data_IF_023682484290
#
_entry.id   IF_023682484290
#
_cell.length_a   1.000
_cell.length_b   1.000
_cell.length_c   1.000
_cell.angle_alpha   90.00
_cell.angle_beta   90.00
_cell.angle_gamma   90.00
#
_symmetry.space_group_name_H-M   'P 1'
#
loop_
_entity.id
_entity.type
_entity.pdbx_description
1 polymer ?
#
# COMPACT_ATOMS: atom_id res chain seq x y z
N UNK A 1 1.16 16.96 -71.59
CA UNK A 1 0.42 17.38 -71.03
C UNK A 1 0.02 16.64 -70.23
N UNK A 2 0.72 17.06 -69.15
CA UNK A 2 0.91 16.43 -67.49
C UNK A 2 -0.40 16.99 -66.83
N UNK A 3 -0.60 16.08 -66.02
CA UNK A 3 -1.38 15.72 -64.61
C UNK A 3 -1.33 14.87 -63.65
N UNK A 4 -0.91 15.03 -62.58
CA UNK A 4 -0.26 14.27 -61.31
C UNK A 4 -1.59 13.97 -60.59
N UNK A 5 -1.89 13.13 -59.87
CA UNK A 5 -2.63 12.93 -59.01
C UNK A 5 -2.15 11.87 -58.03
N UNK A 6 -0.99 12.59 -56.69
CA UNK A 6 -0.53 12.14 -55.52
C UNK A 6 -1.67 12.62 -54.76
N UNK A 7 -2.62 11.25 -54.75
CA UNK A 7 -3.54 10.92 -53.37
C UNK A 7 -2.65 11.10 -52.02
N UNK A 8 -2.13 11.94 -51.69
CA UNK A 8 -1.80 11.63 -50.32
C UNK A 8 -2.95 11.34 -49.22
N UNK A 9 -2.64 10.20 -48.87
CA UNK A 9 -3.87 9.55 -48.09
C UNK A 9 -2.94 10.57 -46.28
N UNK A 10 -4.12 12.21 -46.16
CA UNK A 10 -3.64 12.06 -44.59
C UNK A 10 -4.66 11.21 -43.52
N UNK A 11 -3.30 10.07 -43.19
CA UNK A 11 -3.34 9.56 -41.89
C UNK A 11 -4.08 10.48 -40.84
N UNK A 12 -5.47 10.43 -40.39
CA UNK A 12 -6.15 10.79 -39.54
C UNK A 12 -5.40 10.63 -38.29
N UNK A 13 -4.13 11.19 -37.34
CA UNK A 13 -4.15 10.89 -36.09
C UNK A 13 -5.25 11.13 -35.27
N UNK A 14 -6.05 9.78 -35.06
CA UNK A 14 -6.44 9.84 -33.65
C UNK A 14 -6.16 10.54 -32.78
N UNK A 15 -6.26 11.98 -31.88
CA UNK A 15 -5.78 12.43 -30.93
C UNK A 15 -6.29 11.65 -30.27
N UNK A 16 -5.89 9.74 -29.56
CA UNK A 16 -6.48 9.38 -28.31
C UNK A 16 -5.89 10.20 -27.27
N UNK A 17 -6.85 10.93 -26.39
CA UNK A 17 -5.94 11.44 -25.03
C UNK A 17 -5.30 10.61 -24.18
N UNK A 18 -4.52 11.13 -24.27
CA UNK A 18 -3.31 9.34 -23.05
C UNK A 18 -4.06 9.72 -21.64
N UNK A 19 -4.04 8.40 -21.10
CA UNK A 19 -4.74 8.08 -19.88
C UNK A 19 -3.39 8.16 -18.75
N UNK A 20 -3.67 8.88 -17.19
CA UNK A 20 -2.73 9.04 -16.81
C UNK A 20 -2.54 7.69 -16.44
N UNK A 21 -0.88 7.76 -16.01
CA UNK A 21 -0.22 6.06 -15.91
C UNK A 21 1.39 6.47 -16.22
N UNK A 22 1.59 4.97 -16.21
CA UNK A 22 3.42 4.90 -16.77
C UNK A 22 4.43 5.66 -15.51
N UNK A 23 5.71 5.96 -15.97
CA UNK A 23 6.38 5.75 -14.97
C UNK A 23 6.45 6.88 -13.94
N UNK A 24 5.88 8.48 -14.16
CA UNK A 24 5.79 9.34 -13.25
C UNK A 24 4.68 8.92 -12.07
N UNK A 25 3.79 8.36 -12.82
CA UNK A 25 2.90 7.86 -11.64
C UNK A 25 3.59 6.84 -10.54
N UNK A 26 4.42 6.08 -11.00
CA UNK A 26 4.46 5.10 -10.42
C UNK A 26 5.77 5.44 -9.46
N UNK A 27 6.42 6.31 -10.08
CA UNK A 27 7.15 7.11 -8.84
C UNK A 27 6.49 8.10 -7.58
N UNK A 28 5.54 8.69 -8.24
CA UNK A 28 4.07 9.39 -7.11
C UNK A 28 3.69 8.39 -6.30
N UNK A 29 3.61 7.06 -6.59
CA UNK A 29 2.80 6.41 -6.01
C UNK A 29 3.88 5.21 -5.12
N UNK A 30 5.28 5.21 -5.59
CA UNK A 30 6.12 4.81 -4.55
C UNK A 30 6.78 5.90 -3.47
N UNK A 31 6.43 7.46 -3.96
CA UNK A 31 6.77 8.07 -2.73
C UNK A 31 5.06 8.28 -1.60
N UNK A 32 4.63 7.73 -2.52
CA UNK A 32 3.22 7.93 -1.44
C UNK A 32 3.34 6.45 -0.31
N UNK A 33 3.89 5.76 -1.71
CA UNK A 33 3.70 4.64 -0.40
C UNK A 33 5.12 4.60 0.86
N UNK A 34 6.25 4.79 0.58
CA UNK A 34 7.19 4.94 1.34
C UNK A 34 6.65 5.87 2.68
N UNK A 35 5.90 6.92 2.41
CA UNK A 35 5.05 7.91 3.59
C UNK A 35 4.12 6.86 4.45
N UNK A 36 3.54 6.06 3.63
CA UNK A 36 2.25 5.11 4.39
C UNK A 36 3.18 4.01 5.19
N UNK A 37 4.37 3.73 4.52
CA UNK A 37 5.35 2.96 5.22
C UNK A 37 6.08 3.13 6.77
N UNK A 38 6.81 4.45 6.30
CA UNK A 38 7.09 5.30 7.41
C UNK A 38 6.53 5.36 8.76
N UNK A 39 4.60 5.89 8.44
CA UNK A 39 3.86 5.63 9.29
C UNK A 39 3.79 4.60 10.47
N UNK A 40 3.20 3.19 9.28
CA UNK A 40 3.61 2.04 10.04
C UNK A 40 4.94 1.43 10.56
N UNK A 41 6.09 2.08 10.07
CA UNK A 41 7.27 1.44 11.16
C UNK A 41 7.09 2.55 12.18
N UNK A 42 7.05 3.58 11.94
CA UNK A 42 6.42 4.49 13.28
C UNK A 42 5.75 4.27 14.29
N UNK A 43 4.15 3.44 14.08
CA UNK A 43 3.36 3.50 14.55
C UNK A 43 3.73 2.06 15.45
N UNK A 44 4.45 0.79 14.54
CA UNK A 44 4.77 -0.45 15.25
C UNK A 44 6.19 0.18 16.33
N UNK A 45 6.93 0.67 15.93
CA UNK A 45 7.81 1.55 17.50
C UNK A 45 6.92 1.86 18.29
N UNK A 46 6.11 2.71 18.09
CA UNK A 46 5.24 3.22 19.27
C UNK A 46 4.47 2.15 19.82
N UNK A 47 4.00 1.22 19.53
CA UNK A 47 3.43 0.17 20.16
C UNK A 47 4.25 -0.94 21.31
N UNK A 48 5.51 -1.19 20.70
CA UNK A 48 6.51 -1.51 21.09
C UNK A 48 7.53 -0.72 22.22
N UNK A 49 7.21 0.27 22.46
CA UNK A 49 7.55 1.61 23.32
C UNK A 49 6.95 1.73 24.65
N UNK A 50 6.16 2.04 23.96
CA UNK A 50 4.65 2.92 25.09
C UNK A 50 3.30 2.37 25.34
N UNK A 51 3.16 2.75 26.06
CA UNK A 51 1.19 2.39 26.66
C UNK A 51 0.55 3.20 26.12
N UNK A 52 -0.36 2.75 24.47
CA UNK A 52 -1.19 3.48 23.91
C UNK A 52 -2.67 2.84 24.74
N UNK A 53 -3.20 3.98 25.41
CA UNK A 53 -4.40 4.04 25.65
C UNK A 53 -5.88 4.60 24.86
N UNK A 54 -5.23 4.56 23.95
CA UNK A 54 -6.29 5.09 22.90
C UNK A 54 -5.89 4.88 21.53
N UNK A 55 -6.73 4.77 20.49
CA UNK A 55 -6.10 4.63 19.22
C UNK A 55 -5.85 5.89 18.42
N UNK A 56 -6.55 7.21 18.64
CA UNK A 56 -6.13 8.10 18.70
C UNK A 56 -4.72 8.85 18.55
N UNK A 57 -3.91 8.47 18.19
CA UNK A 57 -2.27 8.54 18.49
C UNK A 57 -1.58 9.38 17.66
N UNK A 58 -0.81 10.39 17.81
CA UNK A 58 -0.05 10.73 16.73
C UNK A 58 0.87 9.79 15.26
N UNK A 59 0.75 8.45 16.25
CA UNK A 59 1.86 7.46 15.36
C UNK A 59 0.35 6.78 14.40
N UNK A 60 -0.37 6.81 14.69
CA UNK A 60 -1.68 6.33 13.53
C UNK A 60 -2.24 7.99 12.94
N UNK A 61 -1.93 8.78 13.72
CA UNK A 61 -2.14 9.65 12.37
C UNK A 61 -1.30 10.02 11.24
N UNK A 62 0.14 10.00 11.81
CA UNK A 62 1.03 9.71 10.15
C UNK A 62 0.50 8.60 9.64
N UNK A 63 0.95 7.09 9.97
CA UNK A 63 0.25 5.71 9.01
C UNK A 63 -0.92 6.41 8.23
N UNK A 64 -2.03 7.19 9.00
CA UNK A 64 -3.66 7.35 7.88
C UNK A 64 -3.22 7.97 7.45
N UNK A 65 -2.45 9.18 7.52
CA UNK A 65 -2.03 10.29 6.22
C UNK A 65 -1.49 9.67 4.99
N UNK A 66 -0.31 8.55 5.32
CA UNK A 66 0.11 7.99 4.50
C UNK A 66 -0.96 7.00 3.13
N UNK A 67 -2.00 7.07 4.40
CA UNK A 67 -3.01 6.04 3.75
C UNK A 67 -3.81 6.63 2.79
N UNK A 68 -4.02 8.24 3.15
CA UNK A 68 -4.41 9.61 2.62
C UNK A 68 -4.35 9.32 1.23
N UNK A 69 -2.73 9.79 1.49
CA UNK A 69 -2.13 10.26 0.24
C UNK A 69 -2.26 9.14 -1.09
N UNK A 70 -1.83 8.03 -0.53
CA UNK A 70 -2.12 6.87 -1.62
C UNK A 70 -3.52 6.55 -1.94
N UNK A 71 -4.54 6.73 -1.51
CA UNK A 71 -5.94 6.63 -1.90
C UNK A 71 -5.93 7.82 -2.64
N UNK A 72 -5.58 9.06 -2.49
CA UNK A 72 -6.16 10.23 -2.94
C UNK A 72 -5.02 9.96 -4.30
N UNK A 73 -4.05 9.75 -4.79
CA UNK A 73 -3.44 9.15 -5.99
C UNK A 73 -3.90 8.74 -6.77
N UNK A 74 -4.65 7.62 -6.29
CA UNK A 74 -4.85 6.39 -7.10
C UNK A 74 -6.44 6.68 -7.25
N UNK A 75 -7.57 7.23 -6.35
CA UNK A 75 -8.73 7.51 -6.50
C UNK A 75 -8.77 8.60 -7.80
N UNK A 76 -8.00 10.18 -7.96
CA UNK A 76 -7.74 11.30 -8.26
C UNK A 76 -7.40 10.63 -9.83
N UNK A 77 -6.59 9.67 -9.95
CA UNK A 77 -5.90 9.33 -11.61
C UNK A 77 -6.99 8.63 -11.83
N UNK A 78 -8.09 7.54 -11.22
CA UNK A 78 -8.91 7.05 -11.83
C UNK A 78 -10.30 7.55 -12.28
N UNK A 79 -10.35 8.59 -11.39
CA UNK A 79 -11.45 10.02 -11.66
C UNK A 79 -11.01 10.99 -13.33
N UNK A 80 -9.95 11.50 -13.30
CA UNK A 80 -9.13 12.38 -14.53
C UNK A 80 -9.28 11.42 -15.17
N UNK A 81 -8.69 9.99 -15.12
CA UNK A 81 -8.44 8.99 -16.56
C UNK A 81 -10.29 8.98 -17.12
N UNK A 82 -11.30 8.58 -15.77
CA UNK A 82 -12.85 7.97 -16.47
C UNK A 82 -13.12 9.53 -17.09
N UNK A 83 -12.52 10.80 -17.02
CA UNK A 83 -12.85 12.24 -17.05
C UNK A 83 -12.83 12.62 -18.73
N UNK A 84 -11.41 11.59 -19.17
CA UNK A 84 -10.83 12.04 -20.16
C UNK A 84 -11.75 11.11 -20.88
N UNK A 85 -12.92 9.83 -20.84
CA UNK A 85 -13.56 9.08 -21.67
C UNK A 85 -12.91 7.62 -21.23
N UNK A 86 -12.26 7.14 -20.41
CA UNK A 86 -12.20 5.79 -20.10
C UNK A 86 -13.19 5.33 -19.32
N UNK A 87 -13.76 4.19 -19.68
CA UNK A 87 -14.29 3.23 -18.47
C UNK A 87 -13.81 3.28 -17.22
N UNK A 88 -14.95 3.14 -16.21
CA UNK A 88 -14.10 3.06 -15.13
C UNK A 88 -13.00 1.71 -14.49
N UNK A 89 -12.83 0.78 -15.64
CA UNK A 89 -11.95 -0.72 -15.60
C UNK A 89 -11.07 -0.15 -16.30
N UNK A 90 -10.61 0.88 -17.33
CA UNK A 90 -9.82 0.92 -18.03
C UNK A 90 -9.22 2.42 -17.22
N UNK A 91 -9.92 3.25 -16.64
CA UNK A 91 -9.06 3.95 -15.70
C UNK A 91 -8.08 4.11 -15.10
N UNK A 92 -8.52 2.75 -14.26
CA UNK A 92 -7.43 2.43 -13.81
C UNK A 92 -5.94 2.38 -13.93
N UNK A 93 -4.80 2.77 -13.71
CA UNK A 93 -2.92 2.51 -14.20
C UNK A 93 -3.09 0.75 -14.16
N UNK A 94 -2.54 0.73 -15.28
CA UNK A 94 -1.97 -0.99 -15.71
C UNK A 94 -1.51 -1.36 -14.47
N UNK A 95 -1.37 -2.34 -13.59
CA UNK A 95 -0.61 -2.91 -12.20
C UNK A 95 -1.02 -2.54 -11.16
N UNK A 96 -2.37 -1.07 -11.39
CA UNK A 96 -2.33 -1.00 -9.34
C UNK A 96 -4.16 -1.65 -9.57
N UNK A 97 -4.89 -2.96 -9.88
CA UNK A 97 -5.87 -3.16 -10.39
C UNK A 97 -6.34 -3.99 -9.22
N UNK A 98 -4.67 -4.20 -8.22
CA UNK A 98 -4.97 -4.92 -7.09
C UNK A 98 -5.12 -3.93 -5.87
N UNK A 99 -4.34 -2.73 -6.12
CA UNK A 99 -4.52 -1.97 -5.27
C UNK A 99 -5.39 -0.98 -4.89
N UNK A 100 -6.37 -0.96 -5.99
CA UNK A 100 -7.78 -0.33 -6.15
C UNK A 100 -8.56 -1.23 -4.65
N UNK A 101 -8.68 -2.75 -5.21
CA UNK A 101 -9.10 -3.54 -4.14
C UNK A 101 -8.62 -3.52 -2.62
N UNK A 102 -6.87 -3.05 -2.28
CA UNK A 102 -6.31 -3.04 -1.30
C UNK A 102 -6.43 -1.31 -0.40
N UNK A 103 -7.06 -0.48 -1.47
CA UNK A 103 -7.16 0.87 -0.85
C UNK A 103 -8.63 0.43 -0.48
N UNK A 104 -9.63 0.52 -0.67
CA UNK A 104 -10.84 -0.01 -0.24
C UNK A 104 -10.94 -1.20 0.83
N UNK A 105 -10.16 -2.32 0.96
CA UNK A 105 -10.29 -2.88 2.04
C UNK A 105 -9.53 -2.19 2.98
N UNK A 106 -8.32 -1.27 3.08
CA UNK A 106 -7.80 -0.94 4.07
C UNK A 106 -8.53 0.05 4.55
N UNK A 107 -9.27 0.93 4.10
CA UNK A 107 -10.33 1.69 4.75
C UNK A 107 -11.03 1.25 5.09
N UNK A 108 -11.76 0.41 4.86
CA UNK A 108 -13.06 -0.51 5.55
C UNK A 108 -11.98 -1.22 7.21
N UNK A 109 -10.82 -1.65 6.81
CA UNK A 109 -10.40 -2.21 7.60
C UNK A 109 -10.20 -1.52 8.89
N UNK A 110 -9.52 0.01 8.29
CA UNK A 110 -8.90 0.80 9.29
C UNK A 110 -10.59 1.50 10.11
N UNK A 111 -11.51 1.38 9.53
CA UNK A 111 -12.31 1.75 10.64
C UNK A 111 -12.87 0.75 11.75
N UNK A 112 -12.83 -0.80 11.18
CA UNK A 112 -13.39 -1.82 11.15
C UNK A 112 -11.85 -1.57 12.87
N UNK A 113 -10.89 -1.79 12.41
CA UNK A 113 -9.71 -1.62 13.49
C UNK A 113 -9.95 -0.41 14.75
N UNK A 114 -10.54 0.40 14.39
CA UNK A 114 -10.52 1.45 15.29
C UNK A 114 -11.85 1.18 16.20
N UNK A 115 -12.98 0.49 15.42
CA UNK A 115 -13.79 0.11 15.85
C UNK A 115 -13.55 -1.11 17.44
N UNK A 116 -12.34 -2.08 17.15
CA UNK A 116 -11.91 -3.16 17.79
C UNK A 116 -11.18 -2.56 18.60
N UNK A 117 -10.20 -1.39 18.83
CA UNK A 117 -9.71 -1.29 19.41
C UNK A 117 -10.51 -0.16 21.08
N UNK A 118 -11.72 0.21 20.29
CA UNK A 118 -12.47 0.94 20.85
C UNK A 118 -13.53 -0.16 22.19
N UNK A 119 -13.65 -1.16 21.04
CA UNK A 119 -14.85 -2.09 21.95
C UNK A 119 -13.89 -3.26 22.85
N UNK A 120 -12.57 -3.52 22.87
CA UNK A 120 -11.71 -4.68 23.56
C UNK A 120 -10.79 -3.93 23.47
N UNK A 121 -10.09 -2.85 23.57
CA UNK A 121 -9.04 -2.14 24.04
C UNK A 121 -8.08 -2.24 23.20
N UNK A 122 -6.58 -1.61 23.64
CA UNK A 122 -5.52 -1.71 23.07
C UNK A 122 -4.93 -2.71 23.91
N UNK A 123 -5.30 -4.35 23.23
CA UNK A 123 -4.65 -5.72 24.36
C UNK A 123 -2.79 -5.57 24.22
N UNK A 124 -2.20 -5.35 25.30
CA UNK A 124 -0.62 -5.45 25.14
C UNK A 124 0.06 -6.80 24.70
N UNK A 125 -0.73 -7.54 24.36
CA UNK A 125 -0.73 -8.22 23.52
C UNK A 125 0.04 -8.79 22.34
N UNK A 126 1.19 -10.21 22.06
CA UNK A 126 0.94 -10.30 20.66
C UNK A 126 -0.38 -10.57 19.82
N UNK A 127 -1.28 -11.09 20.62
CA UNK A 127 -2.46 -10.84 20.08
C UNK A 127 -2.75 -10.25 19.12
N UNK A 128 -2.90 -8.61 19.96
CA UNK A 128 -3.31 -7.46 18.64
C UNK A 128 -3.28 -7.55 17.54
N UNK A 129 -1.48 -7.81 17.15
CA UNK A 129 -1.15 -7.90 15.86
C UNK A 129 -1.67 -8.63 15.10
N UNK A 130 -2.29 -9.96 15.71
CA UNK A 130 -2.68 -10.77 15.06
C UNK A 130 -4.58 -10.67 14.75
N UNK A 131 -4.89 -9.77 15.53
CA UNK A 131 -6.52 -9.14 15.57
C UNK A 131 -6.97 -9.62 13.90
N UNK A 132 -8.22 -9.88 13.79
CA UNK A 132 -8.65 -9.85 12.67
C UNK A 132 -8.56 -8.87 11.91
N UNK A 133 -8.78 -7.31 12.17
CA UNK A 133 -8.36 -6.65 11.53
C UNK A 133 -7.03 -6.00 11.25
N UNK A 134 -6.07 -6.40 11.93
CA UNK A 134 -4.95 -6.12 12.11
C UNK A 134 -4.42 -6.82 10.35
N UNK A 135 -4.63 -8.30 10.67
CA UNK A 135 -4.42 -8.72 9.58
C UNK A 135 -5.37 -8.38 7.95
N UNK A 136 -6.35 -8.08 8.30
CA UNK A 136 -6.81 -7.45 7.38
C UNK A 136 -6.16 -6.42 6.12
N UNK A 137 -5.93 -5.28 7.63
CA UNK A 137 -4.93 -4.18 7.07
C UNK A 137 -3.87 -4.73 6.53
N UNK A 138 -2.64 -5.68 7.01
CA UNK A 138 -1.55 -6.35 6.40
C UNK A 138 -2.03 -6.83 5.22
N UNK A 139 -2.94 -8.30 5.02
CA UNK A 139 -3.30 -8.21 3.18
C UNK A 139 -3.52 -7.06 2.55
N UNK A 140 -4.20 -6.15 3.09
CA UNK A 140 -5.00 -4.68 1.99
C UNK A 140 -3.78 -4.09 1.49
N UNK A 141 -2.40 -3.86 2.73
CA UNK A 141 -1.69 -3.20 2.33
C UNK A 141 -0.56 -3.82 1.22
N UNK A 142 -0.80 -5.16 1.76
CA UNK A 142 0.44 -5.91 0.46
C UNK A 142 -0.29 -6.03 -1.27
N UNK A 143 -1.73 -5.87 -0.76
CA UNK A 143 -2.38 -5.25 -2.24
C UNK A 143 -2.01 -4.39 -2.57
N UNK A 144 -1.88 -3.09 -2.04
CA UNK A 144 -1.61 -1.58 -2.32
C UNK A 144 -0.19 -1.75 -2.90
N UNK A 145 0.88 -2.09 -2.07
CA UNK A 145 2.14 -2.00 -2.25
C UNK A 145 3.04 -2.90 -3.28
N UNK A 146 2.05 -4.05 -3.58
CA UNK A 146 2.09 -4.66 -4.94
C UNK A 146 1.61 -4.08 -6.41
N UNK A 147 0.90 -2.94 -6.45
CA UNK A 147 0.91 -2.08 -7.75
C UNK A 147 2.10 -1.65 -8.60
N UNK A 148 3.16 -1.12 -7.90
CA UNK A 148 3.81 -0.95 -8.40
C UNK A 148 5.02 -1.45 -9.01
N UNK A 149 5.23 -2.54 -8.50
CA UNK A 149 6.27 -3.70 -8.41
C UNK A 149 5.17 -4.32 -10.01
N UNK A 150 4.10 -4.41 -9.61
CA UNK A 150 3.54 -5.00 -10.88
C UNK A 150 3.65 -4.20 -12.26
N UNK A 151 3.58 -3.01 -12.35
CA UNK A 151 3.85 -1.67 -13.10
C UNK A 151 5.06 -2.32 -13.64
N UNK A 152 6.35 -2.09 -12.79
CA UNK A 152 7.15 -2.19 -13.05
C UNK A 152 7.86 -3.22 -13.64
N UNK A 153 7.12 -4.68 -13.38
CA UNK A 153 7.08 -5.74 -13.65
C UNK A 153 6.69 -6.04 -15.69
N UNK A 154 5.54 -5.39 -15.61
CA UNK A 154 5.20 -5.63 -17.18
C UNK A 154 5.69 -4.79 -17.66
N UNK A 155 6.21 -3.63 -17.30
CA UNK A 155 6.97 -2.92 -18.10
C UNK A 155 8.49 -3.60 -18.38
N UNK A 156 9.30 -4.28 -17.74
CA UNK A 156 10.50 -4.85 -17.76
C UNK A 156 10.39 -6.25 -19.01
N UNK A 157 8.91 -6.81 -19.24
CA UNK A 157 9.11 -7.79 -20.25
C UNK A 157 8.98 -7.09 -21.81
N UNK A 158 8.75 -5.72 -21.87
CA UNK A 158 8.76 -4.96 -23.20
C UNK A 158 10.07 -4.44 -23.12
N UNK A 159 10.37 -4.28 -25.00
CA UNK A 159 11.58 -3.92 -24.66
C UNK A 159 12.17 -2.23 -24.52
N UNK A 160 12.74 -2.63 -24.16
CA UNK A 160 12.40 -1.38 -22.75
C UNK A 160 13.86 0.02 -23.47
N UNK A 161 12.81 1.12 -23.20
CA UNK A 161 13.64 2.51 -22.74
C UNK A 161 14.64 1.89 -21.81
N UNK A 162 15.91 1.68 -22.15
CA UNK A 162 16.64 1.78 -20.73
C UNK A 162 17.36 3.29 -20.51
N UNK A 163 16.41 3.83 -19.60
CA UNK A 163 16.39 4.28 -18.44
C UNK A 163 16.37 4.20 -16.78
N UNK A 164 17.80 4.84 -16.53
CA UNK A 164 18.20 4.23 -15.18
C UNK A 164 16.84 4.30 -14.17
N UNK A 165 15.98 5.27 -14.40
CA UNK A 165 15.04 5.95 -13.58
C UNK A 165 13.70 4.52 -13.82
N UNK A 166 14.00 4.23 -15.09
CA UNK A 166 13.01 3.17 -15.08
C UNK A 166 12.96 1.72 -14.87
N UNK A 167 14.34 1.57 -13.94
CA UNK A 167 15.29 0.34 -14.16
C UNK A 167 14.80 0.46 -12.44
N UNK A 168 15.39 1.37 -11.84
CA UNK A 168 15.05 1.72 -10.47
C UNK A 168 13.23 1.68 -9.67
N UNK A 169 12.74 1.50 -10.47
CA UNK A 169 11.13 1.27 -9.97
C UNK A 169 10.81 -0.08 -9.62
N UNK A 170 11.88 -1.33 -10.34
CA UNK A 170 11.27 -2.44 -10.13
C UNK A 170 11.60 -2.92 -8.73
N UNK A 171 13.22 -2.84 -8.34
CA UNK A 171 13.75 -3.38 -6.96
C UNK A 171 13.11 -2.32 -6.09
N UNK A 172 12.76 -0.98 -6.30
CA UNK A 172 12.22 -0.19 -5.48
C UNK A 172 10.91 -0.55 -4.64
N UNK A 173 10.04 -0.99 -5.94
CA UNK A 173 8.54 -1.40 -5.34
C UNK A 173 8.68 -2.90 -4.89
N UNK A 174 9.29 -3.76 -5.03
CA UNK A 174 9.68 -4.91 -4.70
C UNK A 174 10.03 -4.90 -3.20
N UNK A 175 11.15 -4.08 -2.96
CA UNK A 175 11.36 -4.17 -1.71
C UNK A 175 10.68 -3.07 -0.62
N UNK A 176 9.87 -1.99 -1.21
CA UNK A 176 8.17 -1.53 -0.21
C UNK A 176 7.69 -2.93 -0.36
N UNK A 177 7.51 -3.59 -1.01
CA UNK A 177 6.39 -5.03 -1.05
C UNK A 177 6.77 -6.01 0.49
N UNK A 178 8.40 -5.96 0.36
CA UNK A 178 9.15 -7.10 1.17
C UNK A 178 8.57 -6.43 2.46
N UNK A 179 9.12 -5.00 2.71
CA UNK A 179 8.80 -4.66 3.64
C UNK A 179 7.32 -4.41 4.67
N UNK A 180 6.19 -4.74 3.46
CA UNK A 180 4.85 -4.95 4.45
C UNK A 180 5.41 -6.25 5.33
N UNK A 181 5.57 -7.41 4.85
CA UNK A 181 6.01 -8.32 4.94
C UNK A 181 6.64 -8.69 6.72
N UNK A 182 8.07 -7.83 6.75
CA UNK A 182 8.43 -7.64 7.41
C UNK A 182 7.81 -6.65 8.44
N UNK A 183 6.96 -5.66 8.74
CA UNK A 183 6.30 -5.44 9.66
C UNK A 183 5.18 -6.32 10.61
N UNK A 184 5.02 -7.72 9.83
CA UNK A 184 3.93 -8.24 10.15
C UNK A 184 5.05 -9.64 10.58
N UNK A 185 6.12 -9.62 10.49
CA UNK A 185 7.07 -10.79 11.18
C UNK A 185 8.02 -10.37 12.13
N UNK A 186 7.42 -8.75 12.00
CA UNK A 186 8.69 -8.34 13.73
C UNK A 186 8.20 -8.64 14.94
N UNK A 187 7.48 -9.19 15.36
CA UNK A 187 7.07 -10.23 16.48
C UNK A 187 7.47 -11.50 16.31
N UNK A 188 7.42 -12.10 15.54
CA UNK A 188 8.39 -13.43 15.15
C UNK A 188 9.84 -13.83 15.57
N UNK A 189 11.00 -12.79 16.08
CA UNK A 189 11.92 -13.06 15.70
C UNK A 189 12.16 -13.73 17.02
N UNK A 190 12.96 -15.58 16.48
CA UNK A 190 13.37 -16.48 17.50
C UNK A 190 14.30 -15.75 18.47
N UNK A 191 15.00 -14.76 18.03
CA UNK A 191 16.05 -14.31 18.81
C UNK A 191 15.43 -13.00 19.96
N UNK A 192 14.61 -12.84 20.54
CA UNK A 192 13.81 -11.86 20.76
C UNK A 192 12.89 -12.32 21.82
N UNK A 193 12.28 -13.11 20.66
CA UNK A 193 10.72 -13.36 21.50
C UNK A 193 10.80 -15.50 22.04
N UNK A 194 11.64 -15.22 23.48
CA UNK A 194 11.62 -15.94 24.04
C UNK A 194 10.81 -16.68 24.76
N UNK A 195 9.52 -17.09 24.16
CA UNK A 195 8.37 -17.50 24.97
C UNK A 195 8.44 -17.84 26.20
N UNK A 196 7.56 -17.44 27.17
CA UNK A 196 7.91 -17.96 28.54
C UNK A 196 7.90 -18.88 28.98
N UNK A 197 9.10 -19.63 29.06
CA UNK A 197 9.20 -20.80 30.23
C UNK A 197 9.15 -20.13 31.83
N UNK A 198 8.10 -19.13 31.83
CA UNK A 198 7.96 -18.63 33.56
C UNK A 198 6.75 -19.11 33.56
N UNK A 199 6.47 -20.36 34.05
CA UNK A 199 5.72 -20.93 34.88
C UNK A 199 4.85 -20.29 35.83
N UNK A 200 3.36 -19.79 35.88
CA UNK A 200 2.67 -18.83 36.44
C UNK A 200 3.54 -19.15 37.83
N UNK A 201 3.50 -18.31 38.86
CA UNK A 201 3.64 -18.09 39.91
C UNK A 201 2.82 -16.87 40.35
N UNK A 202 1.68 -16.48 40.26
CA UNK A 202 0.49 -15.42 40.84
C UNK A 202 -0.60 -15.96 41.35
N UNK A 203 -0.74 -17.36 42.26
CA UNK A 203 -1.53 -18.07 43.02
C UNK A 203 -0.94 -19.12 44.31
N UNK A 204 -0.33 -18.07 44.76
CA UNK A 204 0.00 -18.69 46.56
C UNK A 204 -0.63 -17.41 47.17
N UNK A 205 -2.12 -17.40 47.24
CA UNK A 205 -3.51 -17.12 48.34
C UNK A 205 -2.14 -17.33 49.65
N UNK A 206 -1.84 -16.09 50.30
CA UNK A 206 -3.25 -15.72 51.34
C UNK A 206 -3.63 -17.11 52.08
N UNK A 207 -3.00 -17.73 53.09
CA UNK A 207 -4.10 -18.60 53.13
C UNK A 207 -2.29 -18.94 54.75
N UNK A 208 -2.46 -18.92 55.68
CA UNK A 208 -2.30 -18.60 57.27
C UNK A 208 -1.01 -18.12 57.45
#
# INVERSE_FOLDING_TARGET
MTTHVENLGKVSRSSTTSLIGGISFDWIMIAALTWLMTGGYLDAWAHNHFALDSFFTPWHGVLYSGFLVVAIVLVATIVLNHAKGATWQQAVPAGYELSVLGVCGFAIGGVADMFWHILFGIEKNIDAQLSPTHLLLMICWGLIAAGPFRAAWRRSMGPAQRNWLTQLTLPISLLLLLSVFSLITQTAHPFTSLAPATISKSQETEQS
#
